data_IF_585621421990
#
_entry.id   IF_585621421990
#
_cell.length_a   1.000
_cell.length_b   1.000
_cell.length_c   1.000
_cell.angle_alpha   90.00
_cell.angle_beta   90.00
_cell.angle_gamma   90.00
#
_symmetry.space_group_name_H-M   'P 1'
#
loop_
_entity.id
_entity.type
_entity.pdbx_description
1 polymer ?
#
# COMPACT_ATOMS: atom_id res chain seq x y z
N UNK A 1 23.38 -4.41 19.55
CA UNK A 1 22.75 -3.68 18.58
C UNK A 1 22.92 -2.19 19.38
N UNK A 2 22.78 -1.25 18.83
CA UNK A 2 23.78 0.26 19.28
C UNK A 2 22.63 1.19 18.91
N UNK A 3 21.78 1.37 19.89
CA UNK A 3 20.31 2.45 19.64
C UNK A 3 20.63 3.59 20.13
N UNK A 4 20.01 4.68 20.54
CA UNK A 4 19.59 5.74 21.13
C UNK A 4 19.10 5.03 22.58
N UNK A 5 18.92 3.82 22.93
CA UNK A 5 18.51 3.16 24.69
C UNK A 5 19.02 2.22 24.65
N UNK A 6 20.17 2.16 24.42
CA UNK A 6 21.49 0.91 24.64
C UNK A 6 21.72 1.67 25.78
N UNK A 7 22.25 0.87 27.19
CA UNK A 7 22.93 0.84 28.20
C UNK A 7 24.31 1.43 28.26
N UNK A 8 24.71 2.39 29.06
CA UNK A 8 25.69 2.88 29.31
C UNK A 8 27.12 1.88 29.37
N UNK A 9 26.34 0.74 29.79
CA UNK A 9 27.93 -0.31 29.95
C UNK A 9 27.70 -1.28 28.65
N UNK A 10 26.34 -1.41 28.20
CA UNK A 10 26.59 -2.37 26.62
C UNK A 10 27.32 -1.30 26.01
N UNK A 11 27.11 -0.11 25.98
CA UNK A 11 27.76 0.88 24.72
C UNK A 11 29.84 0.78 25.29
N UNK A 12 29.92 0.55 26.18
CA UNK A 12 31.21 0.66 26.96
C UNK A 12 31.46 -0.69 26.05
N UNK A 13 30.81 -1.65 26.48
CA UNK A 13 31.44 -3.04 25.96
C UNK A 13 31.53 -3.08 24.52
N UNK A 14 30.65 -3.23 23.63
CA UNK A 14 30.82 -2.23 22.01
C UNK A 14 31.79 -1.99 21.56
N UNK A 15 32.44 -0.78 22.45
CA UNK A 15 33.13 0.10 21.80
C UNK A 15 34.98 0.02 22.28
N UNK A 16 35.15 -1.22 23.65
CA UNK A 16 35.65 -1.72 23.26
C UNK A 16 36.21 -3.20 22.89
N UNK A 17 35.42 -3.92 22.09
CA UNK A 17 35.15 -4.90 21.35
C UNK A 17 35.67 -4.54 20.00
N UNK A 18 35.09 -3.41 19.47
CA UNK A 18 35.15 -2.62 18.64
C UNK A 18 36.88 -2.34 18.24
N UNK A 19 37.44 -1.59 19.14
CA UNK A 19 38.78 -1.63 19.82
C UNK A 19 39.77 -2.32 19.55
N UNK A 20 39.45 -3.17 20.52
CA UNK A 20 40.64 -4.18 21.05
C UNK A 20 40.43 -5.66 20.15
N UNK A 21 38.69 -6.02 20.02
CA UNK A 21 38.87 -7.16 19.39
C UNK A 21 38.42 -8.58 20.45
N UNK A 22 39.18 -8.27 21.62
CA UNK A 22 38.97 -8.85 23.42
C UNK A 22 37.48 -9.86 22.70
N UNK A 23 36.40 -9.51 22.27
CA UNK A 23 34.52 -9.83 22.07
C UNK A 23 34.60 -10.48 21.18
N UNK A 24 33.75 -11.65 21.22
CA UNK A 24 33.16 -12.30 19.73
C UNK A 24 31.97 -11.92 19.60
N UNK A 25 31.74 -10.20 19.05
CA UNK A 25 30.85 -10.20 18.12
C UNK A 25 30.99 -10.00 16.71
N UNK A 26 30.25 -10.96 16.22
CA UNK A 26 30.26 -11.42 14.37
C UNK A 26 29.53 -10.33 13.95
N UNK A 27 28.32 -9.93 14.78
CA UNK A 27 27.47 -9.00 13.92
C UNK A 27 27.19 -7.38 14.45
N UNK A 28 27.34 -6.65 14.32
CA UNK A 28 26.75 -5.41 15.14
C UNK A 28 25.49 -4.83 14.02
N UNK A 29 24.71 -4.57 14.88
CA UNK A 29 23.42 -3.45 14.23
C UNK A 29 23.68 -2.41 14.92
N UNK A 30 23.52 -1.40 13.76
CA UNK A 30 23.63 0.03 14.63
C UNK A 30 22.56 1.10 13.62
N UNK A 31 21.99 2.25 13.94
CA UNK A 31 20.90 2.84 13.45
C UNK A 31 21.65 3.89 12.38
N UNK A 32 20.68 4.69 11.38
CA UNK A 32 22.06 5.45 10.43
C UNK A 32 22.27 6.69 11.18
N UNK A 33 21.90 7.18 12.04
CA UNK A 33 22.26 8.23 13.38
C UNK A 33 23.12 8.07 13.70
N UNK A 34 23.95 7.22 14.02
CA UNK A 34 25.21 6.74 14.72
C UNK A 34 26.18 6.54 13.58
N UNK A 35 26.03 6.57 12.13
CA UNK A 35 26.77 6.53 11.65
C UNK A 35 26.58 8.09 11.53
N UNK A 36 25.74 8.86 11.48
CA UNK A 36 25.62 10.46 10.96
C UNK A 36 25.69 11.43 11.88
N UNK A 37 25.82 10.93 13.13
CA UNK A 37 26.05 11.88 14.12
C UNK A 37 26.73 11.65 15.21
N UNK A 38 27.41 9.92 15.74
CA UNK A 38 28.63 9.83 16.61
C UNK A 38 29.82 9.83 15.89
N UNK A 39 30.30 10.34 16.02
CA UNK A 39 32.01 10.36 15.43
C UNK A 39 32.80 9.66 16.67
N UNK A 40 32.27 9.49 17.54
CA UNK A 40 33.03 8.22 18.75
C UNK A 40 32.89 6.77 18.02
N UNK A 41 31.58 6.96 17.24
CA UNK A 41 31.43 5.41 16.45
C UNK A 41 32.24 5.30 15.55
N UNK A 42 32.11 6.49 14.50
CA UNK A 42 33.04 6.24 13.42
C UNK A 42 34.69 5.72 13.85
N UNK A 43 35.28 6.82 14.84
CA UNK A 43 36.22 6.61 15.02
C UNK A 43 36.79 5.68 15.79
N UNK A 44 35.39 4.61 16.18
CA UNK A 44 35.82 2.32 16.71
C UNK A 44 35.72 2.09 15.76
N UNK A 45 34.84 2.27 14.62
CA UNK A 45 34.47 1.33 13.33
C UNK A 45 36.40 1.79 12.59
N UNK A 46 36.58 3.24 12.53
CA UNK A 46 38.04 3.00 11.82
C UNK A 46 39.08 1.48 12.48
N UNK A 47 39.27 2.03 13.97
CA UNK A 47 40.20 1.27 14.44
C UNK A 47 40.14 -0.59 14.06
N UNK A 48 38.78 -0.98 13.77
CA UNK A 48 38.36 -1.74 14.10
C UNK A 48 38.45 -2.35 12.62
N UNK A 49 38.41 -1.54 11.35
CA UNK A 49 38.81 -1.88 10.32
C UNK A 49 40.39 -1.73 10.23
N UNK A 50 41.39 -0.36 10.53
CA UNK A 50 42.71 -0.96 10.71
C UNK A 50 43.36 -2.24 10.96
N UNK A 51 42.44 -2.57 12.02
CA UNK A 51 43.27 -3.98 12.80
C UNK A 51 42.58 -5.23 11.85
N UNK A 52 41.54 -4.94 10.51
CA UNK A 52 41.71 -6.10 9.79
C UNK A 52 40.13 -7.04 10.29
N UNK A 53 39.75 -6.23 11.35
CA UNK A 53 38.23 -6.54 11.94
C UNK A 53 37.32 -6.10 11.23
N UNK A 54 37.18 -5.33 9.96
CA UNK A 54 35.98 -5.40 9.09
C UNK A 54 35.64 -5.89 8.48
N UNK A 55 34.77 -6.93 7.82
CA UNK A 55 35.19 -7.59 6.90
C UNK A 55 33.81 -7.58 6.00
N UNK A 56 32.73 -7.06 6.28
CA UNK A 56 31.67 -6.33 5.71
C UNK A 56 30.50 -5.04 6.00
N UNK A 57 30.05 -4.70 5.27
CA UNK A 57 29.23 -3.89 5.56
C UNK A 57 27.78 -4.25 4.97
N UNK A 58 26.85 -4.18 5.47
CA UNK A 58 25.02 -4.28 4.90
C UNK A 58 24.24 -3.38 5.32
N UNK A 59 23.93 -2.56 4.71
CA UNK A 59 22.70 -1.32 4.69
C UNK A 59 20.96 -2.52 4.06
N UNK A 60 20.78 -2.15 5.03
CA UNK A 60 19.36 -3.36 4.87
C UNK A 60 18.17 -0.98 4.80
N UNK A 61 17.01 -1.64 4.31
CA UNK A 61 16.01 -0.85 3.73
C UNK A 61 16.65 0.29 3.00
N UNK A 62 17.04 0.15 1.80
CA UNK A 62 18.39 0.90 1.62
C UNK A 62 17.15 2.39 0.85
N UNK A 63 16.13 1.69 0.11
CA UNK A 63 15.28 2.80 -0.62
C UNK A 63 14.84 3.62 0.24
N UNK A 64 15.35 4.05 1.62
CA UNK A 64 15.15 5.10 2.58
C UNK A 64 16.07 6.35 2.18
N UNK A 65 17.27 6.05 1.08
CA UNK A 65 18.08 6.54 0.90
C UNK A 65 18.17 7.60 -0.42
N UNK A 66 16.73 6.91 -1.07
CA UNK A 66 16.50 8.12 -2.28
C UNK A 66 15.23 8.69 -1.82
N UNK A 67 15.19 10.05 -2.47
CA UNK A 67 14.15 10.67 -2.51
C UNK A 67 12.65 10.50 -3.16
N UNK A 68 12.92 9.56 -4.13
CA UNK A 68 11.96 8.60 -4.73
C UNK A 68 11.47 8.11 -4.18
N UNK A 69 11.81 7.33 -2.71
CA UNK A 69 11.45 6.16 -1.97
C UNK A 69 10.39 6.37 -1.29
N UNK A 70 9.25 5.99 -0.86
CA UNK A 70 8.33 6.59 -0.25
C UNK A 70 8.28 6.97 1.39
N UNK A 71 9.37 6.67 1.96
CA UNK A 71 10.06 6.88 3.42
C UNK A 71 11.52 7.34 3.42
N UNK A 72 11.56 8.26 2.79
CA UNK A 72 13.05 9.08 2.85
C UNK A 72 13.49 9.20 4.40
N UNK A 73 14.74 9.02 4.91
CA UNK A 73 15.11 9.42 5.87
C UNK A 73 16.61 10.68 6.06
N UNK A 74 16.44 11.74 6.09
CA UNK A 74 17.41 12.60 6.42
C UNK A 74 19.05 12.23 6.65
N UNK A 75 18.58 11.24 7.87
CA UNK A 75 20.22 10.30 7.82
C UNK A 75 20.82 9.69 7.48
N UNK A 76 20.41 9.26 6.07
CA UNK A 76 20.44 8.41 5.01
C UNK A 76 20.98 9.35 3.53
N UNK A 77 21.23 10.82 4.20
CA UNK A 77 21.27 12.02 3.20
C UNK A 77 22.88 11.61 2.20
N UNK A 78 23.77 10.42 3.01
CA UNK A 78 25.07 10.62 2.56
C UNK A 78 25.41 9.08 2.84
N UNK A 79 24.85 8.24 2.80
CA UNK A 79 25.11 6.52 3.05
C UNK A 79 26.33 6.09 1.99
N UNK A 80 26.95 6.76 1.53
CA UNK A 80 28.08 6.28 0.86
C UNK A 80 29.41 6.72 1.42
N UNK A 81 29.27 7.57 2.53
CA UNK A 81 30.40 7.94 3.65
C UNK A 81 30.99 6.90 4.08
N UNK A 82 30.09 5.37 4.17
CA UNK A 82 30.36 4.03 4.29
C UNK A 82 31.40 3.78 3.44
N UNK A 83 31.36 4.03 2.17
CA UNK A 83 32.43 3.36 1.15
C UNK A 83 32.90 4.07 0.74
N UNK A 84 33.33 5.93 1.39
CA UNK A 84 34.20 6.55 0.85
C UNK A 84 35.14 6.16 1.70
N UNK A 85 35.15 5.89 3.34
CA UNK A 85 35.93 5.57 4.45
C UNK A 85 36.77 4.13 4.25
N UNK A 86 36.09 3.14 4.00
CA UNK A 86 36.10 1.78 3.61
C UNK A 86 35.83 1.48 2.67
N UNK A 87 36.59 1.83 2.05
CA UNK A 87 36.70 1.30 0.00
C UNK A 87 36.78 -0.16 0.10
N UNK A 88 37.93 -0.72 0.68
CA UNK A 88 38.17 -2.34 0.23
C UNK A 88 36.87 -3.25 1.22
N UNK A 89 35.90 -2.85 2.20
CA UNK A 89 35.36 -3.61 2.63
C UNK A 89 33.71 -3.74 1.75
N UNK A 90 33.85 -5.12 1.46
CA UNK A 90 32.56 -5.32 0.34
C UNK A 90 31.01 -4.29 0.91
N UNK A 91 30.24 -4.24 0.26
CA UNK A 91 29.27 -3.46 0.92
C UNK A 91 27.88 -4.49 0.16
N UNK A 92 26.65 -4.80 0.87
CA UNK A 92 25.45 -5.03 0.43
C UNK A 92 24.22 -4.42 0.68
N UNK A 93 23.50 -4.34 0.25
CA UNK A 93 22.85 -3.26 0.36
C UNK A 93 21.29 -4.08 -0.26
N UNK A 94 20.24 -4.09 0.82
CA UNK A 94 19.06 -4.76 0.51
C UNK A 94 17.61 -3.89 0.66
N UNK A 95 16.71 -4.33 -0.36
CA UNK A 95 15.22 -3.43 -0.57
C UNK A 95 14.62 -4.88 -1.14
N UNK A 96 13.42 -4.58 -0.64
CA UNK A 96 12.20 -4.87 -0.87
C UNK A 96 11.46 -4.33 -2.25
N UNK A 97 11.23 -2.65 -2.46
CA UNK A 97 10.73 -1.90 -3.27
C UNK A 97 11.42 -0.75 -3.78
N UNK A 98 13.02 -1.25 -4.79
CA UNK A 98 13.38 -0.73 -5.59
C UNK A 98 13.05 -0.76 -7.23
N UNK A 99 12.15 0.37 -7.81
CA UNK A 99 12.12 0.19 -9.38
C UNK A 99 13.11 0.63 -9.35
N UNK A 100 13.19 0.64 -11.21
CA UNK A 100 14.82 0.47 -11.69
C UNK A 100 15.63 2.33 -11.67
N UNK A 101 14.26 2.53 -11.36
CA UNK A 101 14.83 4.30 -11.19
C UNK A 101 15.82 4.30 -9.89
N UNK A 102 14.93 3.84 -9.28
CA UNK A 102 15.54 3.98 -7.51
C UNK A 102 16.91 3.59 -7.57
N UNK A 103 17.17 2.16 -8.10
CA UNK A 103 18.19 1.33 -7.91
C UNK A 103 19.49 1.94 -8.98
N UNK A 104 19.12 2.77 -9.66
CA UNK A 104 19.97 3.57 -10.16
C UNK A 104 20.35 4.70 -9.38
N UNK A 105 19.54 5.51 -8.54
CA UNK A 105 19.40 6.40 -7.47
C UNK A 105 20.68 5.98 -6.20
N UNK A 106 20.36 4.75 -5.84
CA UNK A 106 20.80 3.94 -4.73
C UNK A 106 21.98 3.76 -5.48
N UNK A 107 22.64 3.29 -6.16
CA UNK A 107 23.67 2.88 -6.79
C UNK A 107 24.96 3.88 -6.51
N UNK A 108 24.08 5.36 -7.26
CA UNK A 108 25.11 6.33 -7.06
C UNK A 108 25.40 6.98 -5.82
N UNK A 109 24.53 6.62 -4.80
CA UNK A 109 24.42 7.34 -3.23
C UNK A 109 25.22 6.64 -2.38
N UNK A 110 25.50 5.66 -2.91
CA UNK A 110 26.30 4.36 -1.79
C UNK A 110 27.64 4.25 -2.57
N UNK A 111 27.75 5.22 -3.79
CA UNK A 111 29.02 5.08 -4.71
C UNK A 111 29.83 3.63 -5.02
N UNK A 112 29.04 2.84 -5.50
CA UNK A 112 28.98 1.42 -5.85
C UNK A 112 29.09 1.01 -7.27
N UNK A 113 30.22 1.75 -7.99
CA UNK A 113 30.18 2.06 -9.81
C UNK A 113 30.43 0.34 -10.18
N UNK A 114 30.81 -0.79 -9.32
CA UNK A 114 30.61 -1.98 -9.97
C UNK A 114 29.32 -2.93 -8.84
N UNK A 115 28.59 -2.60 -8.96
CA UNK A 115 27.27 -2.79 -7.96
C UNK A 115 26.92 -4.23 -9.02
N UNK A 116 27.16 -5.21 -8.32
CA UNK A 116 26.28 -6.83 -9.02
C UNK A 116 24.74 -6.47 -8.29
N UNK A 117 23.81 -6.54 -8.88
CA UNK A 117 22.22 -6.36 -8.84
C UNK A 117 21.95 -7.95 -8.68
N UNK A 118 21.24 -8.69 -7.60
CA UNK A 118 20.41 -9.33 -7.70
C UNK A 118 19.10 -9.39 -7.27
N UNK A 119 17.88 -9.91 -8.09
CA UNK A 119 16.57 -9.67 -8.51
C UNK A 119 15.89 -10.96 -8.13
N UNK A 120 15.01 -10.72 -7.12
CA UNK A 120 14.24 -11.77 -7.11
C UNK A 120 12.65 -11.39 -7.71
N UNK A 121 11.92 -12.37 -7.86
CA UNK A 121 9.96 -11.99 -8.53
C UNK A 121 9.82 -11.48 -7.47
N UNK A 122 8.63 -11.08 -7.68
CA UNK A 122 7.49 -10.18 -6.35
C UNK A 122 6.52 -11.32 -6.62
N UNK A 123 6.70 -12.28 -7.55
CA UNK A 123 5.35 -13.34 -7.55
C UNK A 123 5.90 -14.07 -6.33
N UNK A 124 4.54 -14.05 -5.65
CA UNK A 124 4.26 -15.35 -4.04
C UNK A 124 3.20 -16.15 -5.30
N UNK A 125 3.51 -17.30 -5.65
CA UNK A 125 2.93 -18.32 -6.02
C UNK A 125 1.81 -18.98 -4.97
N UNK A 126 2.73 -18.99 -4.27
CA UNK A 126 1.18 -19.43 -2.43
C UNK A 126 0.52 -18.69 -1.66
N UNK A 127 0.57 -17.23 -2.72
CA UNK A 127 -0.96 -16.76 -1.93
C UNK A 127 -1.96 -16.04 -3.28
N UNK A 128 -3.25 -16.72 -2.48
CA UNK A 128 -4.60 -16.55 -3.08
C UNK A 128 -5.14 -14.99 -3.42
N UNK A 129 -5.20 -13.91 -4.11
CA UNK A 129 -6.10 -12.94 -4.67
C UNK A 129 -7.44 -12.62 -4.78
N UNK A 130 -7.95 -12.08 -4.19
CA UNK A 130 -9.56 -11.79 -4.29
C UNK A 130 -9.68 -10.65 -4.44
N UNK A 131 -10.65 -10.25 -4.38
CA UNK A 131 -11.50 -8.78 -4.50
C UNK A 131 -13.04 -9.24 -4.09
N UNK A 132 -13.69 -8.57 -2.99
CA UNK A 132 -14.84 -8.32 -3.05
C UNK A 132 -15.38 -6.90 -2.87
N UNK A 133 -16.76 -7.12 -2.89
CA UNK A 133 -17.42 -5.60 -2.94
C UNK A 133 -17.57 -5.42 -1.52
N UNK A 134 -17.76 -4.07 -1.24
CA UNK A 134 -17.77 -3.46 -0.08
C UNK A 134 -19.30 -3.15 0.57
N UNK A 135 -20.33 -3.59 1.20
CA UNK A 135 -21.05 -3.28 1.89
C UNK A 135 -21.29 -1.87 2.09
N UNK A 136 -22.40 -1.07 1.67
CA UNK A 136 -22.46 0.60 2.35
C UNK A 136 -22.77 0.35 3.73
N UNK A 137 -23.39 -1.00 4.40
CA UNK A 137 -23.62 -0.94 5.44
C UNK A 137 -22.32 -1.85 6.93
N UNK A 138 -22.00 -0.94 6.98
CA UNK A 138 -20.72 -1.53 7.85
C UNK A 138 -20.70 -2.70 9.04
N UNK A 139 -21.88 -2.67 9.34
CA UNK A 139 -22.17 -4.50 10.29
C UNK A 139 -22.29 -5.39 9.68
N UNK A 140 -22.80 -5.26 8.14
CA UNK A 140 -22.36 -6.33 7.24
C UNK A 140 -21.64 -6.61 6.77
N UNK A 141 -20.36 -5.86 6.09
CA UNK A 141 -19.27 -5.86 6.12
C UNK A 141 -18.04 -6.75 7.19
N UNK A 142 -18.60 -6.67 8.69
CA UNK A 142 -17.98 -6.82 9.84
C UNK A 142 -18.73 -8.34 9.95
N UNK A 143 -19.76 -9.05 9.61
CA UNK A 143 -20.72 -10.17 9.77
C UNK A 143 -20.20 -11.02 8.20
N UNK A 144 -19.59 -10.54 7.38
CA UNK A 144 -18.50 -11.09 6.65
C UNK A 144 -18.01 -11.61 6.70
N UNK A 145 -16.91 -10.28 7.10
CA UNK A 145 -15.48 -11.39 7.45
C UNK A 145 -15.54 -12.19 8.83
N UNK A 146 -16.51 -12.07 9.57
CA UNK A 146 -16.84 -12.72 10.67
C UNK A 146 -16.94 -14.05 10.21
N UNK A 147 -17.77 -14.33 9.04
CA UNK A 147 -18.20 -15.85 8.42
C UNK A 147 -17.12 -15.97 7.37
N UNK A 148 -16.31 -15.47 6.87
CA UNK A 148 -15.24 -15.71 6.10
C UNK A 148 -14.17 -16.28 7.19
N UNK A 149 -13.86 -15.87 8.23
CA UNK A 149 -13.00 -16.70 9.24
C UNK A 149 -13.31 -17.52 9.58
N UNK A 150 -14.23 -17.45 10.13
CA UNK A 150 -15.27 -18.97 10.57
C UNK A 150 -15.38 -20.18 9.35
N UNK A 151 -15.39 -19.80 8.16
CA UNK A 151 -15.92 -20.92 7.46
C UNK A 151 -14.77 -21.24 6.40
N UNK A 152 -13.64 -20.32 6.21
CA UNK A 152 -12.18 -20.66 5.56
C UNK A 152 -11.33 -21.07 6.30
N UNK A 153 -11.18 -20.71 7.84
CA UNK A 153 -9.94 -20.81 9.14
C UNK A 153 -10.71 -21.43 9.90
N UNK A 154 -10.98 -22.45 9.92
CA UNK A 154 -11.76 -23.00 10.96
C UNK A 154 -10.77 -23.76 12.12
N UNK A 155 -10.05 -23.87 12.11
CA UNK A 155 -9.09 -24.34 13.24
C UNK A 155 -7.90 -23.46 13.55
N UNK A 156 -8.21 -22.18 13.78
CA UNK A 156 -7.87 -20.91 14.06
C UNK A 156 -6.51 -20.37 14.08
N UNK A 157 -6.57 -20.71 12.47
CA UNK A 157 -5.29 -19.84 11.81
C UNK A 157 -5.46 -18.71 12.06
N UNK A 158 -3.57 -18.18 12.10
CA UNK A 158 -3.53 -16.52 11.93
C UNK A 158 -3.92 -15.59 11.00
N UNK A 159 -4.44 -14.75 11.10
CA UNK A 159 -5.01 -13.68 10.04
C UNK A 159 -4.63 -12.50 11.10
N UNK A 160 -4.77 -11.14 9.62
CA UNK A 160 -4.79 -9.54 9.89
C UNK A 160 -5.47 -9.53 9.13
N UNK A 161 -6.77 -8.56 9.69
CA UNK A 161 -7.19 -7.62 8.98
C UNK A 161 -6.56 -5.87 9.42
N UNK A 162 -6.44 -5.31 8.10
CA UNK A 162 -5.98 -4.32 8.08
C UNK A 162 -7.36 -3.28 7.87
N UNK A 163 -7.24 -1.85 8.50
CA UNK A 163 -8.60 -1.00 8.77
C UNK A 163 -7.95 0.42 8.22
N UNK A 164 -8.75 1.10 7.85
CA UNK A 164 -7.97 2.16 7.23
C UNK A 164 -7.68 3.34 8.50
N UNK A 165 -8.96 3.22 10.17
CA UNK A 165 -8.43 4.27 11.38
C UNK A 165 -7.90 3.88 11.97
N UNK A 166 -7.51 4.23 13.02
CA UNK A 166 -7.84 3.58 14.02
C UNK A 166 -8.89 3.16 15.30
N UNK A 167 -9.43 4.21 14.75
CA UNK A 167 -11.07 3.85 15.47
C UNK A 167 -11.96 2.83 14.56
N UNK A 168 -11.51 2.67 13.28
CA UNK A 168 -11.76 1.31 12.90
C UNK A 168 -11.27 0.06 13.15
N UNK A 169 -10.24 0.26 13.56
CA UNK A 169 -9.72 -1.25 13.78
C UNK A 169 -10.40 -1.48 15.50
N UNK A 170 -10.11 -0.42 16.13
CA UNK A 170 -10.80 -0.24 17.42
C UNK A 170 -12.38 -1.10 17.81
N UNK A 171 -13.10 -0.78 16.62
CA UNK A 171 -14.58 -1.20 16.33
C UNK A 171 -14.53 -2.79 15.69
N UNK A 172 -13.69 -2.83 14.91
CA UNK A 172 -13.61 -4.29 14.22
C UNK A 172 -13.16 -5.34 14.83
N UNK A 173 -12.31 -4.79 15.45
CA UNK A 173 -11.91 -5.88 16.82
C UNK A 173 -12.97 -6.17 17.75
N UNK A 174 -13.59 -5.23 17.90
CA UNK A 174 -14.52 -5.60 19.56
C UNK A 174 -15.66 -6.33 18.88
N UNK A 175 -15.87 -6.38 17.59
CA UNK A 175 -17.17 -6.67 16.88
C UNK A 175 -16.86 -8.44 16.67
N UNK A 176 -15.87 -8.21 15.87
CA UNK A 176 -15.30 -9.99 15.78
C UNK A 176 -14.90 -10.82 16.58
N UNK A 177 -14.64 -9.77 18.49
CA UNK A 177 -14.78 -11.09 19.46
C UNK A 177 -16.34 -10.94 19.87
N UNK A 178 -17.31 -10.42 19.55
CA UNK A 178 -18.85 -10.41 19.59
C UNK A 178 -19.21 -11.68 18.53
N UNK A 179 -18.44 -11.73 17.58
CA UNK A 179 -18.66 -13.12 17.25
C UNK A 179 -17.70 -14.68 17.25
N UNK A 180 -17.38 -14.25 18.61
CA UNK A 180 -16.00 -15.69 19.24
C UNK A 180 -15.17 -15.39 18.69
N UNK A 181 -14.88 -14.60 17.48
CA UNK A 181 -13.34 -14.35 17.03
C UNK A 181 -12.34 -13.67 18.01
N UNK A 182 -11.16 -14.35 18.62
CA UNK A 182 -10.33 -14.01 18.79
C UNK A 182 -9.12 -12.83 18.28
N UNK A 183 -9.58 -11.95 18.36
CA UNK A 183 -9.07 -10.78 17.89
C UNK A 183 -8.60 -9.36 18.49
N UNK A 184 -7.63 -8.90 18.40
CA UNK A 184 -7.31 -7.58 19.08
C UNK A 184 -6.69 -6.50 18.06
N UNK A 185 -6.41 -5.21 18.32
CA UNK A 185 -6.32 -4.26 17.73
C UNK A 185 -4.73 -3.91 18.21
N UNK A 186 -4.29 -3.32 16.84
CA UNK A 186 -3.10 -2.99 16.71
C UNK A 186 -2.69 -1.72 15.73
N UNK A 187 -2.26 -0.41 16.53
CA UNK A 187 -2.57 1.11 15.90
C UNK A 187 -1.23 1.69 16.62
N UNK A 188 -0.76 2.82 15.93
CA UNK A 188 0.25 3.89 16.68
C UNK A 188 0.16 4.08 17.80
N UNK A 189 -1.40 5.01 17.99
CA UNK A 189 -1.69 5.60 19.67
C UNK A 189 -1.59 4.25 20.55
N UNK A 190 -1.79 3.58 20.64
CA UNK A 190 -1.39 1.93 21.90
C UNK A 190 0.10 2.47 22.65
N UNK A 191 -0.26 2.39 23.87
CA UNK A 191 0.95 2.35 24.52
C UNK A 191 1.78 1.15 23.75
N UNK A 192 3.32 1.59 24.13
CA UNK A 192 4.38 0.45 23.44
C UNK A 192 4.48 -0.75 24.51
N UNK A 193 3.96 -1.16 25.32
CA UNK A 193 3.65 -2.42 26.33
C UNK A 193 2.57 -2.97 26.09
N UNK A 194 1.50 -2.09 25.95
CA UNK A 194 -0.06 -2.85 25.19
C UNK A 194 0.56 -3.46 23.78
N UNK A 195 1.18 -2.80 22.90
CA UNK A 195 1.62 -3.21 21.49
C UNK A 195 2.80 -4.32 21.64
N UNK A 196 3.40 -4.09 22.81
CA UNK A 196 4.04 -5.77 22.70
C UNK A 196 3.44 -6.87 23.02
N UNK A 197 2.62 -6.38 23.96
CA UNK A 197 1.86 -7.77 24.94
C UNK A 197 0.78 -8.40 23.34
N UNK A 198 0.09 -7.63 22.52
CA UNK A 198 -0.82 -7.63 21.65
C UNK A 198 0.14 -8.75 20.66
N UNK A 199 1.67 -8.25 19.80
CA UNK A 199 1.41 -9.28 18.78
C UNK A 199 2.44 -10.01 19.46
N UNK A 200 3.09 -10.50 21.25
CA UNK A 200 3.51 -11.56 21.24
C UNK A 200 1.95 -12.55 21.71
N UNK A 201 1.42 -11.99 21.86
CA UNK A 201 -0.08 -13.37 21.88
C UNK A 201 -0.40 -13.78 20.77
N UNK A 202 -0.40 -12.88 19.44
CA UNK A 202 -0.44 -12.83 18.29
C UNK A 202 0.73 -14.20 17.87
N UNK A 203 1.58 -13.95 18.04
CA UNK A 203 2.73 -14.41 17.17
C UNK A 203 2.82 -15.81 18.50
N UNK A 204 2.50 -15.71 19.44
CA UNK A 204 2.25 -17.29 20.01
C UNK A 204 0.87 -17.76 20.00
N UNK A 205 0.15 -17.49 19.30
CA UNK A 205 -1.08 -18.27 18.75
C UNK A 205 -2.11 -18.19 19.58
N UNK A 206 -1.70 -17.41 20.83
CA UNK A 206 -2.58 -17.12 21.49
C UNK A 206 -3.87 -16.08 21.27
N UNK A 207 -3.75 -15.60 19.62
CA UNK A 207 -4.53 -14.89 19.48
C UNK A 207 -4.76 -14.84 17.62
N UNK A 208 -6.10 -15.09 17.19
CA UNK A 208 -6.13 -15.50 16.10
C UNK A 208 -6.05 -14.16 14.82
N UNK A 209 -6.58 -13.33 15.28
CA UNK A 209 -6.64 -11.86 14.46
C UNK A 209 -6.30 -10.62 14.87
N UNK A 210 -5.42 -10.30 14.62
CA UNK A 210 -4.45 -8.30 14.70
C UNK A 210 -5.15 -8.05 13.66
N UNK A 211 -6.06 -6.87 13.84
CA UNK A 211 -6.40 -5.67 13.61
C UNK A 211 -5.86 -4.64 13.43
N UNK A 212 -5.04 -4.50 12.51
CA UNK A 212 -4.01 -2.86 12.53
C UNK A 212 -4.28 -2.24 11.34
N UNK A 213 -4.10 -0.76 11.48
CA UNK A 213 -3.51 -0.09 10.62
C UNK A 213 -2.68 -0.86 9.92
N UNK A 214 -1.60 0.45 8.91
CA UNK A 214 -0.07 0.57 8.09
C UNK A 214 0.46 0.43 9.39
N UNK A 215 0.51 0.79 10.56
CA UNK A 215 1.86 0.97 11.65
C UNK A 215 2.10 -0.96 12.02
N UNK A 216 1.00 -1.73 12.08
CA UNK A 216 1.02 -2.82 11.94
C UNK A 216 1.75 -3.41 10.82
N UNK A 217 2.95 -3.21 10.48
CA UNK A 217 3.89 -3.90 9.36
C UNK A 217 4.27 -2.72 8.62
N UNK A 218 5.19 -2.78 7.46
CA UNK A 218 5.68 -1.60 6.45
C UNK A 218 4.78 -2.05 5.15
N UNK A 219 3.88 -0.61 5.63
CA UNK A 219 2.24 -1.05 4.49
C UNK A 219 2.93 -0.40 2.73
N UNK A 220 2.34 -1.21 2.24
CA UNK A 220 2.39 -0.96 0.37
C UNK A 220 1.09 -0.02 0.24
N UNK A 221 0.84 1.32 0.44
CA UNK A 221 -0.08 2.06 -0.39
C UNK A 221 -0.45 2.58 -1.75
N UNK A 222 -1.14 1.76 -2.24
CA UNK A 222 -1.00 1.65 -4.34
C UNK A 222 -2.21 3.02 -4.31
N UNK A 223 -1.91 3.74 -4.92
CA UNK A 223 -3.67 4.51 -5.17
C UNK A 223 -4.02 4.41 -6.57
N UNK A 224 -3.34 3.24 -7.28
CA UNK A 224 -3.71 2.57 -8.15
C UNK A 224 -4.56 1.65 -8.24
N UNK A 225 -5.91 1.51 -8.08
CA UNK A 225 -7.42 0.88 -7.91
C UNK A 225 -7.31 -0.02 -9.11
N UNK A 226 -6.93 0.29 -10.16
CA UNK A 226 -7.37 -0.19 -12.03
C UNK A 226 -7.37 -1.89 -11.45
N UNK A 227 -6.75 -2.10 -10.86
CA UNK A 227 -6.69 -3.88 -10.45
C UNK A 227 -8.08 -4.19 -9.64
N UNK A 228 -8.73 -3.64 -8.63
CA UNK A 228 -9.88 -3.99 -8.41
C UNK A 228 -11.05 -3.59 -9.50
N UNK A 229 -10.68 -3.00 -10.27
CA UNK A 229 -12.12 -2.71 -11.22
C UNK A 229 -12.46 -3.72 -12.38
N UNK A 230 -11.06 -4.26 -13.08
CA UNK A 230 -11.41 -5.31 -13.79
C UNK A 230 -11.80 -6.79 -13.38
N UNK A 231 -12.94 -7.17 -13.63
CA UNK A 231 -13.12 -8.50 -13.68
C UNK A 231 -12.64 -9.43 -13.85
N UNK A 232 -11.84 -9.03 -15.17
CA UNK A 232 -11.62 -10.45 -16.39
C UNK A 232 -9.88 -10.27 -15.63
N UNK A 233 -9.53 -8.87 -15.67
CA UNK A 233 -7.66 -8.83 -15.94
C UNK A 233 -7.23 -9.91 -14.39
N UNK A 234 -6.36 -10.40 -15.12
CA UNK A 234 -5.34 -11.29 -13.24
C UNK A 234 -4.81 -10.38 -12.51
N UNK A 235 -5.20 -10.94 -11.11
CA UNK A 235 -4.67 -9.89 -9.98
C UNK A 235 -3.40 -9.40 -10.29
N UNK A 236 -2.22 -11.43 -10.25
CA UNK A 236 -0.89 -11.18 -10.23
C UNK A 236 -0.78 -10.26 -11.63
N UNK A 237 -1.31 -10.51 -12.81
CA UNK A 237 -0.92 -9.54 -14.03
C UNK A 237 -0.57 -8.16 -13.90
N UNK A 238 -1.51 -7.30 -12.55
CA UNK A 238 -1.37 -5.73 -12.59
C UNK A 238 -0.08 -5.55 -11.38
N UNK A 239 0.08 -6.10 -10.68
CA UNK A 239 0.76 -6.63 -9.95
C UNK A 239 2.55 -6.17 -10.59
N UNK A 240 2.64 -7.65 -11.58
CA UNK A 240 3.96 -7.40 -12.18
C UNK A 240 4.23 -6.19 -13.47
N UNK A 241 2.97 -6.04 -13.94
CA UNK A 241 3.01 -4.28 -14.37
C UNK A 241 3.36 -3.47 -13.75
N UNK A 242 3.05 -3.26 -12.25
CA UNK A 242 3.53 -2.08 -11.56
C UNK A 242 4.79 -2.10 -10.73
N UNK A 243 5.22 -3.35 -10.59
CA UNK A 243 6.49 -3.79 -10.45
C UNK A 243 7.78 -3.94 -11.72
N UNK A 244 7.10 -3.49 -12.92
CA UNK A 244 7.92 -3.50 -14.13
C UNK A 244 8.40 -4.96 -14.40
N UNK A 245 7.50 -6.20 -13.93
CA UNK A 245 8.26 -7.92 -14.12
C UNK A 245 7.54 -8.23 -15.05
N UNK A 246 8.10 -9.12 -15.90
CA UNK A 246 7.54 -10.11 -16.84
C UNK A 246 6.24 -10.39 -16.14
N UNK A 247 5.01 -10.93 -17.58
CA UNK A 247 3.83 -11.47 -16.94
C UNK A 247 4.41 -13.04 -16.50
N UNK A 248 3.95 -13.63 -15.32
CA UNK A 248 3.79 -14.88 -15.20
C UNK A 248 2.27 -15.54 -14.97
N UNK A 249 2.65 -16.74 -15.07
CA UNK A 249 1.34 -17.97 -15.27
C UNK A 249 0.57 -17.40 -13.34
N UNK A 250 -0.88 -17.59 -13.66
CA UNK A 250 -1.49 -17.37 -12.39
C UNK A 250 -1.81 -18.86 -11.80
N UNK A 251 -1.68 -20.04 -12.80
CA UNK A 251 -2.25 -20.90 -11.83
C UNK A 251 -3.31 -20.76 -11.35
N UNK A 252 -4.50 -20.16 -11.55
CA UNK A 252 -5.91 -20.61 -10.61
C UNK A 252 -5.71 -19.73 -9.35
N UNK A 253 -4.64 -19.08 -9.28
CA UNK A 253 -4.45 -18.59 -7.40
C UNK A 253 -5.31 -17.17 -7.58
N UNK A 254 -6.02 -16.36 -8.35
CA UNK A 254 -6.69 -15.34 -7.92
C UNK A 254 -7.92 -15.70 -8.62
N UNK A 255 -9.34 -14.98 -7.83
CA UNK A 255 -10.52 -14.98 -8.30
C UNK A 255 -11.22 -14.93 -9.56
N UNK A 256 -9.98 -13.86 -10.55
CA UNK A 256 -10.68 -13.37 -11.69
C UNK A 256 -10.22 -14.82 -12.68
N UNK A 257 -9.55 -15.46 -12.36
CA UNK A 257 -9.13 -16.97 -13.01
C UNK A 257 -9.86 -18.41 -12.58
N UNK A 258 -9.60 -18.29 -10.92
CA UNK A 258 -10.63 -19.44 -9.98
C UNK A 258 -11.90 -19.36 -10.40
N UNK A 259 -12.81 -18.20 -10.61
CA UNK A 259 -13.95 -18.03 -10.56
C UNK A 259 -14.65 -17.55 -11.73
N UNK A 260 -14.59 -18.57 -12.78
CA UNK A 260 -15.39 -18.27 -14.28
C UNK A 260 -16.26 -17.33 -14.13
N UNK A 261 -16.29 -16.29 -13.88
CA UNK A 261 -17.51 -15.19 -13.70
C UNK A 261 -18.00 -14.83 -15.45
N UNK A 262 -19.43 -15.15 -15.23
CA UNK A 262 -19.75 -14.59 -17.07
C UNK A 262 -19.94 -13.29 -16.87
N UNK A 263 -19.33 -12.74 -17.77
CA UNK A 263 -19.10 -11.53 -17.20
C UNK A 263 -20.26 -10.65 -18.76
N UNK A 264 -21.04 -9.82 -18.85
CA UNK A 264 -21.65 -9.03 -20.13
C UNK A 264 -20.76 -7.57 -19.90
N UNK A 265 -20.29 -6.88 -20.92
CA UNK A 265 -20.37 -5.65 -21.01
C UNK A 265 -21.53 -4.94 -21.66
N UNK A 266 -21.91 -3.72 -20.81
CA UNK A 266 -22.75 -3.06 -21.59
C UNK A 266 -22.43 -2.04 -21.81
N UNK A 267 -22.71 -1.18 -22.91
CA UNK A 267 -22.83 0.08 -22.90
C UNK A 267 -23.32 1.50 -21.68
N UNK A 268 -22.33 2.29 -21.71
CA UNK A 268 -22.69 3.24 -20.82
C UNK A 268 -22.25 4.47 -21.13
N UNK A 269 -22.06 4.56 -22.49
CA UNK A 269 -21.45 5.91 -23.87
C UNK A 269 -22.37 7.17 -22.93
N UNK A 270 -23.91 6.85 -22.82
CA UNK A 270 -24.91 7.81 -22.34
C UNK A 270 -24.94 8.37 -21.08
N UNK A 271 -24.82 7.38 -20.20
CA UNK A 271 -24.26 7.70 -18.65
C UNK A 271 -23.13 8.63 -18.59
N UNK A 272 -21.88 8.18 -19.11
CA UNK A 272 -20.82 9.45 -19.30
C UNK A 272 -20.94 10.70 -19.56
N UNK A 273 -21.77 10.68 -21.11
CA UNK A 273 -22.44 12.06 -21.64
C UNK A 273 -22.76 13.12 -20.69
N UNK A 274 -24.32 12.40 -19.92
CA UNK A 274 -25.01 12.92 -18.84
C UNK A 274 -24.37 13.52 -17.67
N UNK A 275 -23.17 12.35 -17.02
CA UNK A 275 -22.29 12.63 -16.07
C UNK A 275 -21.35 13.97 -16.28
N UNK A 276 -20.54 14.41 -17.68
CA UNK A 276 -19.94 15.34 -18.36
C UNK A 276 -20.71 16.68 -18.05
N UNK A 277 -22.09 16.26 -18.78
CA UNK A 277 -22.84 17.83 -18.88
C UNK A 277 -22.99 18.23 -17.67
N UNK A 278 -23.55 17.04 -16.34
CA UNK A 278 -24.47 17.19 -15.31
C UNK A 278 -22.96 18.41 -14.45
N UNK A 279 -21.68 18.02 -14.80
CA UNK A 279 -20.48 18.50 -14.26
C UNK A 279 -19.96 20.04 -14.64
N UNK A 280 -20.63 19.86 -16.30
CA UNK A 280 -20.53 21.42 -16.83
C UNK A 280 -21.31 22.37 -16.47
N UNK A 281 -22.34 22.22 -16.41
CA UNK A 281 -23.82 22.51 -15.69
C UNK A 281 -23.74 23.27 -14.39
N UNK A 282 -22.80 22.08 -13.21
CA UNK A 282 -22.58 22.40 -11.90
C UNK A 282 -21.79 23.67 -12.01
N UNK A 283 -20.51 23.51 -12.72
CA UNK A 283 -19.25 24.36 -12.93
C UNK A 283 -19.66 25.97 -13.69
N UNK A 284 -20.47 26.17 -14.28
CA UNK A 284 -21.12 27.00 -14.91
C UNK A 284 -21.90 27.90 -13.65
N UNK A 285 -22.43 27.30 -12.85
CA UNK A 285 -23.36 27.83 -11.70
C UNK A 285 -22.50 27.25 -10.57
N UNK A 286 -21.22 27.23 -10.46
CA UNK A 286 -20.19 27.21 -9.07
C UNK A 286 -20.50 26.11 -8.01
N UNK A 287 -21.68 25.53 -8.51
CA UNK A 287 -21.79 23.97 -7.69
C UNK A 287 -20.54 23.41 -7.74
N UNK A 288 -20.23 22.40 -6.45
CA UNK A 288 -19.41 21.46 -6.12
C UNK A 288 -20.41 19.99 -5.96
N UNK A 289 -20.24 18.86 -6.19
CA UNK A 289 -20.41 17.63 -5.97
C UNK A 289 -19.38 16.69 -5.54
N UNK A 290 -19.44 16.11 -4.11
CA UNK A 290 -18.70 14.62 -4.05
C UNK A 290 -19.34 13.73 -4.75
N UNK A 291 -17.83 12.70 -5.16
CA UNK A 291 -18.82 11.68 -5.83
C UNK A 291 -19.89 11.31 -5.44
N UNK A 292 -20.27 10.90 -3.76
CA UNK A 292 -22.02 10.06 -3.28
C UNK A 292 -23.07 11.03 -4.25
N UNK A 293 -22.76 12.22 -3.73
CA UNK A 293 -23.83 13.58 -4.88
C UNK A 293 -23.87 13.44 -5.92
N UNK A 294 -22.64 13.21 -6.55
CA UNK A 294 -22.87 13.37 -8.27
C UNK A 294 -23.61 11.96 -8.43
N UNK A 295 -23.39 10.60 -8.09
CA UNK A 295 -24.08 9.65 -8.48
C UNK A 295 -25.52 9.75 -8.02
N UNK A 296 -26.05 10.27 -7.53
CA UNK A 296 -27.39 10.71 -6.84
C UNK A 296 -28.36 12.11 -7.76
N UNK A 297 -27.35 12.58 -7.91
CA UNK A 297 -27.67 13.46 -9.14
C UNK A 297 -27.49 12.63 -10.41
N UNK A 298 -27.14 12.45 -10.91
CA UNK A 298 -27.05 11.16 -11.94
C UNK A 298 -27.83 10.54 -12.03
N UNK A 299 -28.63 10.18 -11.21
CA UNK A 299 -29.95 9.05 -10.98
C UNK A 299 -30.79 9.27 -11.43
N UNK A 300 -31.24 11.27 -10.87
CA UNK A 300 -32.10 11.88 -11.12
C UNK A 300 -32.44 12.30 -12.51
N UNK A 301 -31.07 12.55 -13.17
CA UNK A 301 -30.83 13.08 -15.06
C UNK A 301 -31.33 11.81 -15.55
N UNK A 302 -30.93 10.61 -15.23
CA UNK A 302 -31.07 9.73 -16.40
C UNK A 302 -32.39 9.23 -16.04
N UNK A 303 -33.30 9.43 -15.16
CA UNK A 303 -34.60 9.36 -14.85
C UNK A 303 -35.61 10.41 -16.20
N UNK A 304 -35.04 11.24 -16.04
CA UNK A 304 -35.56 12.56 -16.17
C UNK A 304 -35.09 11.92 -18.19
N UNK A 305 -33.85 11.76 -18.65
CA UNK A 305 -33.56 11.55 -19.92
C UNK A 305 -34.58 9.85 -20.29
N UNK A 306 -34.28 9.45 -19.52
CA UNK A 306 -35.46 7.92 -19.96
C UNK A 306 -36.77 7.91 -20.34
N UNK A 307 -37.71 9.29 -19.66
CA UNK A 307 -38.67 9.23 -20.23
C UNK A 307 -39.00 10.39 -21.55
N UNK A 308 -37.71 10.75 -22.30
CA UNK A 308 -37.71 11.16 -23.62
C UNK A 308 -37.16 10.61 -24.68
N UNK A 309 -36.35 9.47 -24.88
CA UNK A 309 -35.84 8.42 -25.66
C UNK A 309 -34.94 7.83 -25.65
N UNK A 310 -34.52 6.79 -26.50
CA UNK A 310 -33.61 5.66 -26.74
C UNK A 310 -33.06 4.90 -24.91
N UNK A 311 -33.44 3.33 -25.10
CA UNK A 311 -33.32 2.95 -24.03
C UNK A 311 -31.62 2.66 -23.41
N UNK A 312 -31.69 3.25 -22.76
CA UNK A 312 -30.78 3.64 -21.49
C UNK A 312 -30.62 2.25 -20.59
N UNK A 313 -29.52 1.14 -20.30
CA UNK A 313 -29.62 0.82 -19.28
C UNK A 313 -29.94 1.29 -17.87
N UNK A 314 -30.88 0.53 -17.81
CA UNK A 314 -30.53 1.04 -15.73
C UNK A 314 -29.92 0.39 -15.02
N UNK A 315 -29.17 1.49 -14.27
CA UNK A 315 -27.62 1.13 -13.41
C UNK A 315 -28.44 0.96 -11.97
N UNK A 316 -27.10 0.04 -11.35
CA UNK A 316 -28.10 -0.03 -10.19
C UNK A 316 -26.82 0.93 -9.13
N UNK A 317 -27.02 1.64 -8.14
CA UNK A 317 -26.01 2.69 -7.71
C UNK A 317 -24.33 2.06 -7.61
N UNK A 318 -24.39 0.84 -7.88
CA UNK A 318 -22.81 0.49 -7.54
C UNK A 318 -22.24 0.54 -8.76
N UNK A 319 -22.54 0.48 -9.71
CA UNK A 319 -22.34 0.19 -11.20
C UNK A 319 -22.39 2.15 -11.70
N UNK A 320 -23.10 3.00 -10.99
CA UNK A 320 -22.91 4.41 -11.26
C UNK A 320 -21.39 4.80 -10.45
N UNK A 321 -21.34 4.23 -9.34
CA UNK A 321 -20.35 4.46 -8.47
C UNK A 321 -18.84 4.04 -9.23
N UNK A 322 -19.23 3.02 -9.95
CA UNK A 322 -17.96 2.25 -10.79
C UNK A 322 -17.62 3.21 -11.97
N UNK A 323 -19.12 3.57 -12.65
CA UNK A 323 -18.93 4.62 -13.85
C UNK A 323 -17.66 5.80 -13.58
N UNK A 324 -18.20 6.44 -11.89
CA UNK A 324 -17.37 7.51 -12.00
C UNK A 324 -16.32 6.99 -11.86
N UNK A 325 -15.95 5.86 -11.03
CA UNK A 325 -14.30 5.86 -10.79
C UNK A 325 -13.64 5.59 -11.82
N UNK A 326 -14.47 4.45 -12.78
CA UNK A 326 -13.60 4.81 -14.49
C UNK A 326 -13.09 5.68 -15.34
N UNK A 327 -13.97 6.47 -15.07
CA UNK A 327 -13.61 7.93 -15.68
C UNK A 327 -13.34 8.55 -14.73
N UNK A 328 -12.32 9.31 -13.56
CA UNK A 328 -12.03 9.29 -12.68
C UNK A 328 -10.28 8.84 -13.11
N UNK A 329 -10.26 7.67 -13.30
CA UNK A 329 -9.22 6.73 -13.70
C UNK A 329 -8.68 7.07 -15.24
N UNK A 330 -9.63 7.00 -15.94
CA UNK A 330 -9.22 7.38 -17.71
C UNK A 330 -9.19 9.21 -17.80
N UNK A 331 -8.95 10.00 -16.71
CA UNK A 331 -8.92 10.91 -17.12
C UNK A 331 -9.62 11.79 -17.44
N UNK A 332 -10.73 11.39 -17.76
CA UNK A 332 -12.14 12.18 -17.77
C UNK A 332 -12.79 13.19 -17.07
N UNK A 333 -12.75 12.98 -15.94
CA UNK A 333 -12.67 13.43 -14.42
C UNK A 333 -11.63 13.45 -13.84
N UNK A 334 -11.46 14.47 -12.65
CA UNK A 334 -10.42 14.42 -11.94
C UNK A 334 -11.42 14.81 -10.12
N UNK A 335 -10.16 14.90 -9.48
CA UNK A 335 -10.74 14.75 -8.07
C UNK A 335 -10.17 16.53 -7.73
N UNK A 336 -11.02 17.45 -7.05
CA UNK A 336 -10.55 18.62 -6.70
C UNK A 336 -10.70 18.67 -5.10
N UNK A 337 -9.81 18.78 -4.26
CA UNK A 337 -9.51 19.02 -2.64
C UNK A 337 -9.69 20.03 -2.11
N UNK A 338 -10.35 20.25 -1.25
CA UNK A 338 -10.84 21.26 -0.08
C UNK A 338 -10.33 21.02 1.04
N UNK A 339 -9.61 21.69 1.41
CA UNK A 339 -9.04 21.87 2.57
C UNK A 339 -9.64 22.86 3.61
N UNK A 340 -10.17 22.46 4.74
CA UNK A 340 -10.56 22.73 6.01
C UNK A 340 -9.72 22.27 7.02
N UNK A 341 -10.25 23.17 8.22
CA UNK A 341 -9.94 23.06 9.72
C UNK A 341 -9.46 21.61 9.79
N UNK A 342 -10.37 20.78 9.85
CA UNK A 342 -10.72 19.50 10.15
C UNK A 342 -11.01 19.02 8.81
N UNK A 343 -10.69 18.59 8.15
CA UNK A 343 -11.08 17.64 6.64
C UNK A 343 -10.46 17.89 5.76
N UNK A 344 -9.79 17.30 4.58
CA UNK A 344 -10.05 17.10 3.36
C UNK A 344 -10.74 16.62 2.53
N UNK A 345 -11.74 17.46 1.98
CA UNK A 345 -12.95 17.17 1.36
C UNK A 345 -12.43 16.81 -0.26
N UNK A 346 -12.65 16.03 -0.95
CA UNK A 346 -12.78 15.41 -2.39
C UNK A 346 -14.21 15.74 -3.58
N UNK A 347 -14.20 16.70 -3.95
CA UNK A 347 -14.88 16.99 -5.25
C UNK A 347 -14.87 15.98 -6.43
N UNK A 348 -15.94 16.27 -7.08
CA UNK A 348 -15.67 15.44 -8.46
C UNK A 348 -15.54 16.63 -9.94
N UNK A 349 -15.14 16.96 -10.39
CA UNK A 349 -14.95 18.00 -11.66
C UNK A 349 -14.28 17.23 -12.90
N UNK A 350 -14.66 17.92 -14.16
CA UNK A 350 -14.20 17.38 -15.21
C UNK A 350 -12.36 17.49 -15.64
N UNK A 351 -12.04 16.39 -15.71
CA UNK A 351 -10.86 16.28 -16.16
C UNK A 351 -10.33 16.29 -17.64
N UNK A 352 -9.14 16.06 -17.86
CA UNK A 352 -8.53 16.87 -18.63
C UNK A 352 -9.10 16.36 -20.31
N UNK A 353 -9.25 14.91 -20.01
CA UNK A 353 -9.96 14.05 -21.53
C UNK A 353 -11.51 14.31 -21.92
N UNK A 354 -12.03 15.03 -20.77
CA UNK A 354 -13.45 15.05 -21.13
C UNK A 354 -14.46 15.45 -22.25
N UNK A 355 -13.69 16.12 -23.38
CA UNK A 355 -14.04 16.10 -24.47
C UNK A 355 -13.65 14.71 -25.60
N UNK A 356 -13.08 13.89 -25.09
CA UNK A 356 -13.38 12.61 -26.16
C UNK A 356 -14.69 12.24 -25.95
N UNK A 357 -14.94 11.86 -24.64
CA UNK A 357 -16.62 11.42 -24.17
C UNK A 357 -17.35 12.50 -24.48
N UNK A 358 -17.41 13.43 -24.68
CA UNK A 358 -18.60 14.49 -24.26
C UNK A 358 -19.01 14.46 -26.29
N UNK A 359 -17.54 14.56 -27.14
CA UNK A 359 -18.29 14.19 -28.60
C UNK A 359 -18.64 12.93 -28.72
N UNK A 360 -18.59 11.74 -28.17
CA UNK A 360 -19.23 10.51 -28.43
C UNK A 360 -17.70 9.75 -29.49
N UNK A 361 -16.74 10.45 -29.51
CA UNK A 361 -15.27 9.33 -30.09
C UNK A 361 -14.93 8.03 -29.23
N UNK A 362 -15.59 8.20 -28.05
CA UNK A 362 -14.97 6.58 -27.25
C UNK A 362 -16.56 5.87 -26.41
N UNK A 363 -16.36 5.33 -26.78
CA UNK A 363 -16.96 4.14 -25.87
C UNK A 363 -16.64 3.69 -24.72
N UNK A 364 -17.45 3.94 -23.98
CA UNK A 364 -18.00 3.66 -22.46
C UNK A 364 -18.22 2.57 -22.17
N UNK A 365 -17.79 1.34 -21.43
CA UNK A 365 -17.83 -0.39 -21.23
C UNK A 365 -17.83 -0.30 -19.58
N UNK A 366 -18.72 -0.88 -19.27
CA UNK A 366 -18.84 -1.51 -18.44
C UNK A 366 -18.88 -3.10 -18.27
N UNK A 367 -17.93 -3.36 -17.34
CA UNK A 367 -18.49 -5.03 -17.05
C UNK A 367 -19.33 -5.34 -15.83
N UNK A 368 -20.04 -6.07 -15.77
CA UNK A 368 -20.97 -6.64 -14.96
C UNK A 368 -21.39 -8.12 -14.82
N UNK A 369 -21.25 -8.57 -13.93
CA UNK A 369 -21.41 -9.86 -13.56
C UNK A 369 -22.75 -10.72 -13.67
N UNK A 370 -22.94 -11.31 -14.41
CA UNK A 370 -24.25 -12.19 -14.71
C UNK A 370 -24.60 -12.41 -13.26
N UNK A 371 -26.17 -12.30 -12.57
CA UNK A 371 -26.32 -13.17 -11.29
C UNK A 371 -26.57 -14.44 -11.58
#
# INVERSE_FOLDING_TARGET
MLTSTTSKDDEKFIYKALEKGDADIKMLYVTPEKISKSKRFMSKLEKCHNAGRLSLISIDEEYCCSQWGHDFRPDYKNPGILKIQFPHVPLVALTATATYKVQTDLVEMLHIPKCVKFRSTVNRTNLFYKVHEKSSVGKVVIDQIAEYIRSSYPNNESGIVYCFSRKECEQVAKELREHGISADYYHADMDVVAREKVHLRWSNSKLQVIVGTVAFGMGINKPDIRYCQSKRSCRRSAIFRHFGEPLQDCNGMCDNYAYGTELTEIDVSGHAKALVNLLRDMQEHEERATMLQLVDKLKVKMKELGASSNPTPDLKKEQDEQLVIQLLLDRVLKEQFQHTSYATNAYVTIGPLWKQEFLGKRLVRLEICMA
#
